data_IF_374764200313
#
_entry.id   IF_374764200313
#
_cell.length_a   1.000
_cell.length_b   1.000
_cell.length_c   1.000
_cell.angle_alpha   90.00
_cell.angle_beta   90.00
_cell.angle_gamma   90.00
#
_symmetry.space_group_name_H-M   'P 1'
#
loop_
_entity.id
_entity.type
_entity.pdbx_description
1 polymer ?
#
# COMPACT_ATOMS: atom_id res chain seq x y z
N UNK A 1 15.28 -28.46 -13.76
CA UNK A 1 14.67 -29.12 -14.88
C UNK A 1 14.09 -28.10 -15.84
N UNK A 2 14.73 -27.23 -16.93
CA UNK A 2 14.00 -26.37 -17.39
C UNK A 2 13.21 -26.94 -18.63
N UNK A 3 11.72 -26.41 -18.92
CA UNK A 3 10.58 -27.28 -19.65
C UNK A 3 11.23 -26.82 -20.95
N UNK A 4 11.80 -26.99 -22.22
CA UNK A 4 11.97 -26.86 -23.75
C UNK A 4 11.11 -27.19 -24.27
N UNK A 5 10.15 -27.20 -23.93
CA UNK A 5 8.56 -27.07 -24.41
C UNK A 5 7.83 -25.52 -24.34
N UNK A 6 8.07 -24.75 -25.47
CA UNK A 6 7.19 -23.53 -25.09
C UNK A 6 5.75 -23.96 -24.98
N UNK A 7 4.99 -23.26 -24.21
CA UNK A 7 3.57 -23.78 -23.79
C UNK A 7 2.46 -23.54 -24.82
N UNK A 8 1.71 -24.35 -24.81
CA UNK A 8 0.42 -24.78 -25.79
C UNK A 8 -0.19 -23.19 -25.72
N UNK A 9 -1.20 -23.08 -27.42
CA UNK A 9 -2.01 -21.79 -27.79
C UNK A 9 -2.74 -21.78 -26.40
N UNK A 10 -3.67 -23.22 -25.59
CA UNK A 10 -4.64 -22.97 -24.80
C UNK A 10 -4.18 -22.61 -23.17
N UNK A 11 -2.74 -23.13 -22.67
CA UNK A 11 -2.11 -22.53 -21.41
C UNK A 11 -1.82 -21.23 -21.56
N UNK A 12 -1.10 -20.57 -22.72
CA UNK A 12 -0.97 -19.31 -22.98
C UNK A 12 -2.52 -18.49 -22.80
N UNK A 13 -3.61 -18.57 -23.15
CA UNK A 13 -4.84 -18.00 -23.28
C UNK A 13 -5.29 -18.12 -21.96
N UNK A 14 -5.38 -19.34 -21.32
CA UNK A 14 -5.40 -19.41 -19.93
C UNK A 14 -4.77 -18.69 -18.92
N UNK A 15 -3.49 -18.73 -18.84
CA UNK A 15 -2.76 -17.40 -18.62
C UNK A 15 -2.94 -16.25 -18.34
N UNK A 16 -3.44 -15.89 -19.24
CA UNK A 16 -4.07 -14.36 -20.08
C UNK A 16 -5.08 -13.82 -19.37
N UNK A 17 -6.21 -14.89 -19.44
CA UNK A 17 -7.12 -14.84 -18.81
C UNK A 17 -7.16 -14.56 -17.33
N UNK A 18 -6.29 -15.78 -16.25
CA UNK A 18 -5.90 -15.71 -15.13
C UNK A 18 -5.03 -14.04 -14.54
N UNK A 19 -4.21 -13.88 -15.93
CA UNK A 19 -3.67 -12.91 -15.62
C UNK A 19 -4.24 -11.75 -15.23
N UNK A 20 -5.44 -11.60 -16.69
CA UNK A 20 -6.26 -10.51 -16.50
C UNK A 20 -7.28 -10.22 -15.46
N UNK A 21 -8.08 -11.37 -14.85
CA UNK A 21 -9.04 -11.52 -13.75
C UNK A 21 -8.02 -11.24 -12.64
N UNK A 22 -6.74 -11.56 -12.11
CA UNK A 22 -6.14 -11.05 -11.46
C UNK A 22 -5.59 -9.43 -10.91
N UNK A 23 -5.52 -9.29 -11.86
CA UNK A 23 -5.27 -7.51 -12.03
C UNK A 23 -6.58 -6.75 -11.70
N UNK A 24 -7.35 -7.46 -12.58
CA UNK A 24 -8.82 -6.40 -12.45
C UNK A 24 -9.31 -6.57 -10.79
N UNK A 25 -8.82 -7.63 -9.76
CA UNK A 25 -9.28 -8.03 -8.73
C UNK A 25 -8.91 -7.22 -7.81
N UNK A 26 -7.37 -6.72 -7.89
CA UNK A 26 -5.98 -6.23 -7.35
C UNK A 26 -6.24 -5.05 -7.37
N UNK A 27 -6.77 -4.77 -8.48
CA UNK A 27 -6.45 -2.95 -8.81
C UNK A 27 -8.34 -2.68 -8.15
N UNK A 28 -8.89 -3.22 -7.58
CA UNK A 28 -10.16 -2.77 -6.80
C UNK A 28 -9.65 -2.04 -4.93
N UNK A 29 -8.73 -2.52 -4.94
CA UNK A 29 -7.85 -2.49 -3.57
C UNK A 29 -6.68 -1.64 -3.33
N UNK A 30 -6.45 -0.82 -2.84
CA UNK A 30 -5.19 -0.40 -2.50
C UNK A 30 -3.80 -1.37 -2.12
N UNK A 31 -2.97 -1.56 -2.07
CA UNK A 31 -2.37 -2.90 -1.98
C UNK A 31 -2.17 -2.50 -0.31
N UNK A 32 -2.06 -1.32 0.37
CA UNK A 32 -2.19 -0.96 2.09
C UNK A 32 -3.34 -1.37 2.81
N UNK A 33 -4.57 -1.43 1.80
CA UNK A 33 -5.49 -2.17 2.22
C UNK A 33 -5.55 -3.44 2.82
N UNK A 34 -4.73 -4.07 2.40
CA UNK A 34 -5.06 -5.87 2.43
C UNK A 34 -3.43 -5.70 2.89
N UNK A 35 -2.17 -5.46 3.22
CA UNK A 35 -0.81 -5.74 3.78
C UNK A 35 -0.10 -4.62 4.08
N UNK A 36 0.27 -4.59 5.49
CA UNK A 36 1.35 -3.50 5.46
C UNK A 36 2.40 -3.03 4.27
N UNK A 37 3.09 -2.10 4.82
CA UNK A 37 4.51 -1.55 3.86
C UNK A 37 5.22 -2.27 3.94
N UNK A 38 5.74 -2.76 5.21
CA UNK A 38 6.55 -3.75 5.64
C UNK A 38 6.40 -5.18 4.40
N UNK A 39 4.95 -5.39 4.61
CA UNK A 39 4.82 -7.37 4.11
C UNK A 39 5.08 -7.00 2.60
N UNK A 40 4.65 -5.73 1.84
CA UNK A 40 4.59 -5.12 0.46
C UNK A 40 6.23 -5.38 -0.08
N UNK A 41 7.27 -4.42 0.95
CA UNK A 41 8.49 -4.49 0.71
C UNK A 41 9.35 -6.02 0.61
N UNK A 42 8.79 -7.05 1.49
CA UNK A 42 9.39 -7.93 1.95
C UNK A 42 8.91 -9.06 0.67
N UNK A 43 7.80 -9.13 0.08
CA UNK A 43 7.13 -9.86 -0.61
C UNK A 43 7.84 -9.17 -2.08
N UNK A 44 7.95 -7.78 -2.33
CA UNK A 44 8.64 -7.55 -3.35
C UNK A 44 10.16 -7.45 -3.51
N UNK A 45 11.08 -8.47 -2.63
CA UNK A 45 12.48 -8.44 -2.47
C UNK A 45 13.20 -7.10 -1.98
N UNK A 46 12.38 -6.48 -1.63
CA UNK A 46 12.99 -4.84 -0.87
C UNK A 46 13.63 -5.24 0.15
N UNK A 47 14.60 -5.56 0.41
CA UNK A 47 15.29 -5.67 1.60
C UNK A 47 16.06 -4.18 1.96
N UNK A 48 14.89 -3.50 2.44
CA UNK A 48 15.06 -1.87 3.04
C UNK A 48 16.21 -2.25 4.69
N UNK A 49 17.54 -1.68 4.71
CA UNK A 49 17.84 -1.87 6.33
C UNK A 49 16.67 -1.07 7.14
N UNK A 50 16.22 -1.49 8.41
CA UNK A 50 15.16 -0.88 9.32
C UNK A 50 16.26 0.56 9.47
N UNK A 51 15.82 2.44 9.48
CA UNK A 51 16.38 3.04 9.86
C UNK A 51 15.94 2.84 11.20
N UNK A 52 16.53 3.23 12.01
CA UNK A 52 16.50 3.22 13.52
C UNK A 52 15.26 3.82 13.96
N UNK A 53 14.56 3.60 14.70
CA UNK A 53 13.37 4.07 14.35
C UNK A 53 13.42 5.61 15.20
N UNK A 54 13.12 6.58 14.07
CA UNK A 54 13.07 8.28 14.37
C UNK A 54 11.81 8.09 15.41
N UNK A 55 11.67 9.05 15.76
CA UNK A 55 10.40 9.31 16.98
C UNK A 55 8.97 9.24 15.30
N UNK A 56 8.19 7.80 15.95
CA UNK A 56 7.02 7.78 15.77
C UNK A 56 5.64 8.67 16.35
N UNK A 57 5.59 9.21 15.35
CA UNK A 57 4.41 10.54 15.69
C UNK A 57 3.06 9.55 15.01
N UNK A 58 2.67 8.77 16.59
CA UNK A 58 1.31 7.97 16.71
C UNK A 58 0.49 9.55 16.01
N UNK A 59 -0.14 10.12 15.15
CA UNK A 59 -0.69 10.36 15.22
C UNK A 59 -2.34 10.32 15.40
N UNK A 60 -2.82 8.90 15.55
CA UNK A 60 -4.00 8.51 16.64
C UNK A 60 -4.13 9.07 17.82
N UNK A 61 -3.00 9.52 18.36
CA UNK A 61 -3.08 10.11 19.86
C UNK A 61 -2.97 11.41 19.26
N UNK A 62 -3.95 12.34 18.86
CA UNK A 62 -4.81 13.68 19.19
C UNK A 62 -5.78 13.07 20.12
N UNK A 63 -4.88 13.47 21.89
CA UNK A 63 -6.08 13.60 22.43
C UNK A 63 -6.73 14.55 22.16
N UNK A 64 -7.85 14.74 22.38
CA UNK A 64 -8.95 15.94 21.66
C UNK A 64 -8.93 16.47 23.75
N UNK A 65 -7.73 17.39 23.02
CA UNK A 65 -7.30 18.96 24.18
C UNK A 65 -8.97 19.81 23.86
N UNK A 66 -9.58 20.26 24.41
CA UNK A 66 -10.46 20.93 24.57
C UNK A 66 -10.54 22.13 23.99
N UNK A 67 -11.23 22.73 23.13
CA UNK A 67 -11.17 23.65 22.27
C UNK A 67 -11.43 24.73 23.58
N UNK A 68 -10.16 25.58 23.50
CA UNK A 68 -9.91 27.64 23.75
C UNK A 68 -9.86 27.70 22.58
N UNK A 69 -11.43 28.10 22.74
CA UNK A 69 -12.14 29.41 21.97
C UNK A 69 -10.80 30.60 22.15
N UNK A 70 -10.43 30.72 20.98
CA UNK A 70 -9.64 31.97 21.33
C UNK A 70 -9.97 32.47 20.34
N UNK A 71 -10.50 33.79 20.90
CA UNK A 71 -11.16 34.77 20.20
C UNK A 71 -10.54 35.70 19.34
N UNK A 72 -10.15 35.45 18.13
CA UNK A 72 -9.69 36.84 16.90
C UNK A 72 -10.25 37.64 16.77
N UNK A 73 -10.04 39.12 17.31
CA UNK A 73 -10.64 40.09 17.22
C UNK A 73 -10.26 40.30 15.64
N UNK A 74 -11.54 40.61 14.73
CA UNK A 74 -11.07 41.07 13.17
C UNK A 74 -10.90 42.90 12.81
N UNK A 75 -9.66 42.89 12.74
CA UNK A 75 -9.30 44.71 12.44
C UNK A 75 -9.50 44.43 11.14
N UNK A 76 -10.59 45.04 10.48
CA UNK A 76 -10.23 45.55 9.22
C UNK A 76 -9.75 46.64 8.90
N UNK A 77 -9.13 46.36 7.62
CA UNK A 77 -8.17 47.42 6.46
C UNK A 77 -8.53 47.13 5.08
#
# INVERSE_FOLDING_TARGET
MICLLAPTTKELELAEKVTGNLAALTGQVAPCDVSSVYGIRRAMGISVPLDPPGPFIDLTTVTAEPMETDSVPIIAV
#
